data_IF_358441566698
#
_entry.id   IF_358441566698
#
_cell.length_a   1.000
_cell.length_b   1.000
_cell.length_c   1.000
_cell.angle_alpha   90.00
_cell.angle_beta   90.00
_cell.angle_gamma   90.00
#
_symmetry.space_group_name_H-M   'P 1'
#
loop_
_entity.id
_entity.type
_entity.pdbx_description
1 polymer ?
#
# COMPACT_ATOMS: atom_id res chain seq x y z
N UNK A 1 -3.57 -37.15 29.97
CA UNK A 1 -4.67 -36.47 30.21
C UNK A 1 -4.44 -35.13 30.64
N UNK A 2 -3.98 -34.17 29.89
CA UNK A 2 -3.47 -32.88 30.03
C UNK A 2 -4.11 -31.41 29.02
N UNK A 3 -4.54 -31.56 28.24
CA UNK A 3 -4.82 -30.19 26.83
C UNK A 3 -6.12 -29.76 27.81
N UNK A 4 -6.91 -30.27 28.59
CA UNK A 4 -8.16 -29.18 28.89
C UNK A 4 -8.01 -28.28 29.52
N UNK A 5 -7.01 -28.31 30.47
CA UNK A 5 -6.58 -27.26 31.02
C UNK A 5 -5.69 -25.91 30.30
N UNK A 6 -4.96 -26.73 29.40
CA UNK A 6 -4.48 -25.37 28.65
C UNK A 6 -5.42 -24.48 27.62
N UNK A 7 -6.39 -25.26 27.22
CA UNK A 7 -7.43 -24.28 26.70
C UNK A 7 -8.07 -23.65 27.50
N UNK A 8 -8.50 -24.27 28.48
CA UNK A 8 -9.17 -22.78 28.98
C UNK A 8 -8.32 -22.00 29.73
N UNK A 9 -7.31 -21.95 29.90
CA UNK A 9 -6.27 -20.35 30.25
C UNK A 9 -6.41 -19.76 29.38
N UNK A 10 -5.78 -20.76 27.87
CA UNK A 10 -5.72 -19.65 26.81
C UNK A 10 -7.46 -19.02 26.41
N UNK A 11 -8.22 -19.71 26.79
CA UNK A 11 -9.50 -18.61 26.41
C UNK A 11 -9.67 -17.90 27.36
N UNK A 12 -9.22 -18.07 28.66
CA UNK A 12 -9.64 -16.88 29.84
C UNK A 12 -8.62 -15.59 29.51
N UNK A 13 -7.26 -16.19 29.07
CA UNK A 13 -6.57 -14.93 28.90
C UNK A 13 -7.19 -14.32 27.21
N UNK A 14 -7.08 -15.13 26.67
CA UNK A 14 -8.27 -13.85 25.28
C UNK A 14 -9.34 -12.78 25.65
N UNK A 15 -10.29 -13.73 26.57
CA UNK A 15 -11.40 -12.55 27.10
C UNK A 15 -10.92 -11.80 27.91
N UNK A 16 -9.68 -11.78 28.52
CA UNK A 16 -8.91 -11.04 29.28
C UNK A 16 -8.55 -9.69 28.46
N UNK A 17 -7.55 -9.99 27.20
CA UNK A 17 -7.37 -9.05 26.54
C UNK A 17 -8.69 -8.25 25.87
N UNK A 18 -9.89 -8.81 25.26
CA UNK A 18 -10.95 -8.35 24.64
C UNK A 18 -11.26 -7.31 25.86
N UNK A 19 -11.29 -7.60 27.29
CA UNK A 19 -12.39 -6.88 28.47
C UNK A 19 -11.52 -5.58 28.36
N UNK A 20 -9.73 -5.57 28.34
CA UNK A 20 -9.05 -4.88 28.34
C UNK A 20 -9.18 -3.90 27.28
N UNK A 21 -9.26 -4.29 26.18
CA UNK A 21 -9.17 -3.69 25.08
C UNK A 21 -10.51 -3.05 24.81
N UNK A 22 -11.66 -3.32 25.53
CA UNK A 22 -13.12 -2.50 25.59
C UNK A 22 -12.79 -1.69 26.78
N UNK A 23 -12.68 -1.50 27.70
CA UNK A 23 -12.02 -1.26 28.68
C UNK A 23 -11.42 0.76 27.93
N UNK A 24 -10.40 -0.44 27.45
CA UNK A 24 -9.31 1.07 27.33
C UNK A 24 -9.98 2.07 25.88
N UNK A 25 -11.09 1.47 24.90
CA UNK A 25 -11.74 2.01 24.32
C UNK A 25 -12.94 2.85 24.58
N UNK A 26 -13.60 2.60 26.12
CA UNK A 26 -14.13 3.70 27.10
C UNK A 26 -13.60 4.68 27.55
N UNK A 27 -12.38 5.15 26.98
CA UNK A 27 -11.30 5.81 27.73
C UNK A 27 -12.08 7.24 26.87
N UNK A 28 -11.59 8.90 27.85
CA UNK A 28 -12.59 10.30 27.47
C UNK A 28 -11.57 10.23 26.21
N UNK A 29 -10.18 9.62 25.87
CA UNK A 29 -9.62 10.19 24.44
C UNK A 29 -9.96 9.66 23.08
N UNK A 30 -10.85 8.14 23.55
CA UNK A 30 -11.01 7.15 22.18
C UNK A 30 -12.81 7.55 22.34
N UNK A 31 -13.50 7.52 23.06
CA UNK A 31 -14.78 7.83 23.45
C UNK A 31 -15.94 6.75 22.17
N UNK A 32 -15.82 5.87 22.33
CA UNK A 32 -15.94 4.90 21.76
C UNK A 32 -16.49 3.47 23.00
N UNK A 33 -17.41 3.94 23.53
CA UNK A 33 -17.78 2.89 24.19
C UNK A 33 -18.54 1.22 23.48
N UNK A 34 -18.31 0.32 23.97
CA UNK A 34 -18.08 -0.71 23.05
C UNK A 34 -18.60 -2.31 24.06
N UNK A 35 -20.04 -2.53 23.83
CA UNK A 35 -20.36 -3.80 24.77
C UNK A 35 -19.45 -5.11 24.37
N UNK A 36 -19.57 -6.04 25.57
CA UNK A 36 -18.57 -7.41 25.15
C UNK A 36 -19.67 -7.94 23.51
N UNK A 37 -20.75 -8.27 23.83
CA UNK A 37 -21.84 -8.77 22.46
C UNK A 37 -21.55 -8.19 21.52
N UNK A 38 -21.57 -6.74 21.68
CA UNK A 38 -21.10 -5.76 19.99
C UNK A 38 -19.53 -6.09 19.82
N UNK A 39 -18.66 -6.55 20.35
CA UNK A 39 -17.28 -6.33 20.08
C UNK A 39 -17.05 -7.66 19.34
N UNK A 40 -18.06 -8.87 20.39
CA UNK A 40 -18.17 -10.09 19.27
C UNK A 40 -18.51 -9.85 18.23
N UNK A 41 -20.13 -9.32 18.12
CA UNK A 41 -20.83 -9.25 16.45
C UNK A 41 -19.85 -8.34 15.38
N UNK A 42 -19.08 -6.87 15.68
CA UNK A 42 -18.24 -5.87 14.64
C UNK A 42 -16.97 -7.12 13.92
N UNK A 43 -16.54 -7.77 15.37
CA UNK A 43 -14.87 -8.45 15.54
C UNK A 43 -13.79 -7.23 15.35
N UNK A 44 -12.68 -7.70 14.88
CA UNK A 44 -11.25 -6.78 15.71
C UNK A 44 -11.24 -6.36 13.78
N UNK A 45 -11.13 -7.00 13.06
CA UNK A 45 -11.09 -6.02 11.72
C UNK A 45 -11.65 -4.73 11.36
N UNK A 46 -13.48 -4.78 11.94
CA UNK A 46 -14.06 -3.64 11.74
C UNK A 46 -13.74 -2.23 12.33
N UNK A 47 -13.07 -3.06 14.02
CA UNK A 47 -13.00 -2.33 15.06
C UNK A 47 -11.60 -1.26 14.35
N UNK A 48 -10.72 -2.21 13.96
CA UNK A 48 -9.27 -1.19 13.41
C UNK A 48 -10.00 -0.28 12.23
N UNK A 49 -10.40 -0.55 11.31
CA UNK A 49 -11.57 0.09 10.44
C UNK A 49 -12.34 1.94 10.77
N UNK A 50 -13.10 1.00 11.96
CA UNK A 50 -13.21 2.45 12.79
C UNK A 50 -12.67 3.15 13.78
N UNK A 51 -11.35 2.67 14.10
CA UNK A 51 -10.09 3.45 14.64
C UNK A 51 -9.76 4.37 13.79
N UNK A 52 -9.35 4.02 12.51
CA UNK A 52 -8.34 4.23 11.47
C UNK A 52 -9.16 5.39 11.14
N UNK A 53 -10.71 5.54 11.28
CA UNK A 53 -11.73 6.32 10.31
C UNK A 53 -11.71 7.97 11.48
N UNK A 54 -11.41 7.61 12.84
CA UNK A 54 -11.04 8.54 13.86
C UNK A 54 -9.60 9.17 13.67
N UNK A 55 -9.08 8.53 13.11
CA UNK A 55 -7.36 9.17 12.61
C UNK A 55 -6.54 8.85 14.30
N UNK A 56 -6.96 7.60 15.02
CA UNK A 56 -6.57 6.85 15.98
C UNK A 56 -5.29 5.79 15.53
N UNK A 57 -4.18 6.27 14.95
CA UNK A 57 -3.55 5.42 14.56
C UNK A 57 -2.41 4.50 15.66
N UNK A 58 -2.18 5.12 16.60
CA UNK A 58 -1.46 4.95 17.32
C UNK A 58 -1.91 4.50 18.57
N UNK A 59 -3.29 4.06 18.35
CA UNK A 59 -4.24 3.32 19.30
C UNK A 59 -4.37 2.11 19.04
N UNK A 60 -4.82 2.04 17.14
CA UNK A 60 -5.10 0.70 16.32
C UNK A 60 -3.85 0.07 16.53
N UNK A 61 -2.52 0.37 16.36
CA UNK A 61 -1.20 -0.06 16.35
C UNK A 61 -1.09 -0.69 17.85
N UNK A 62 -1.68 -0.08 18.85
CA UNK A 62 -1.24 -1.10 20.45
C UNK A 62 -2.69 -1.87 20.13
N UNK A 63 -3.74 -2.14 19.89
CA UNK A 63 -4.59 -2.99 19.77
C UNK A 63 -4.16 -3.94 18.72
N UNK A 64 -3.82 -3.92 17.74
CA UNK A 64 -3.02 -5.01 16.67
C UNK A 64 -2.00 -5.75 17.88
N UNK A 65 -0.94 -5.17 18.50
CA UNK A 65 -0.04 -5.92 19.62
C UNK A 65 -1.20 -6.98 20.45
N UNK A 66 -1.66 -5.84 21.29
CA UNK A 66 -3.13 -6.93 22.48
C UNK A 66 -3.28 -7.96 21.68
N UNK A 67 -3.81 -7.77 20.57
CA UNK A 67 -4.45 -8.89 19.97
C UNK A 67 -3.43 -9.83 18.97
N UNK A 68 -2.35 -9.74 19.04
CA UNK A 68 -1.35 -10.76 18.69
C UNK A 68 -2.06 -10.73 16.76
N UNK A 69 -2.40 -10.10 16.15
CA UNK A 69 -2.54 -10.44 15.00
C UNK A 69 -1.79 -10.55 13.89
N UNK A 70 -1.92 -10.82 12.91
CA UNK A 70 -0.67 -11.21 11.69
C UNK A 70 -0.46 -10.03 11.21
N UNK A 71 0.93 -9.14 10.75
CA UNK A 71 1.02 -8.48 10.01
C UNK A 71 0.17 -7.71 9.23
N UNK A 72 -0.28 -8.71 8.38
CA UNK A 72 -0.62 -8.11 7.23
C UNK A 72 -1.86 -7.67 7.33
N UNK A 73 -2.55 -8.35 8.37
CA UNK A 73 -4.11 -7.91 8.58
C UNK A 73 -4.02 -6.87 9.40
N UNK A 74 -2.92 -6.06 10.38
CA UNK A 74 -3.00 -5.35 11.25
C UNK A 74 -2.10 -4.28 11.36
N UNK A 75 -1.21 -4.41 11.25
CA UNK A 75 -0.15 -3.44 11.03
C UNK A 75 -0.14 -3.05 9.93
N UNK A 76 0.05 -3.76 8.66
CA UNK A 76 -0.21 -3.23 7.31
C UNK A 76 -0.88 -2.61 6.82
N UNK A 77 -1.98 -2.85 6.89
CA UNK A 77 -3.54 -2.22 6.79
C UNK A 77 -3.66 -0.44 7.52
N UNK A 78 -2.87 -0.67 8.69
CA UNK A 78 -2.97 0.70 9.43
C UNK A 78 -2.10 1.58 8.89
N UNK A 79 -0.93 1.07 8.56
CA UNK A 79 0.13 2.08 7.71
C UNK A 79 -0.45 2.59 6.05
N UNK A 80 -0.80 1.66 5.77
CA UNK A 80 -1.22 2.12 4.18
C UNK A 80 -2.28 2.98 4.24
N UNK A 81 -3.29 2.85 5.36
CA UNK A 81 -4.42 3.93 5.34
C UNK A 81 -3.78 5.41 6.41
N UNK A 82 -2.88 5.09 7.22
CA UNK A 82 -2.22 6.26 7.64
C UNK A 82 -1.38 7.04 6.60
N UNK A 83 -1.08 6.37 5.70
CA UNK A 83 -0.15 6.99 4.13
C UNK A 83 -1.38 7.82 3.97
N UNK A 84 -2.42 6.68 3.55
CA UNK A 84 -3.57 7.77 2.66
C UNK A 84 -4.21 8.87 3.09
N UNK A 85 -4.16 8.85 4.32
CA UNK A 85 -4.45 9.58 5.60
C UNK A 85 -3.91 11.33 5.28
N UNK A 86 -2.70 10.98 4.96
CA UNK A 86 -1.53 11.69 5.10
C UNK A 86 -1.51 12.50 3.35
N UNK A 87 -1.80 11.96 2.76
CA UNK A 87 -2.42 11.78 1.47
C UNK A 87 -3.08 13.21 1.41
N UNK A 88 -4.34 12.57 1.67
CA UNK A 88 -5.87 13.58 1.66
C UNK A 88 -5.80 14.94 2.36
N UNK A 89 -5.20 14.47 3.65
CA UNK A 89 -5.04 16.59 4.52
C UNK A 89 -4.32 17.30 3.40
N UNK A 90 -5.52 18.34 3.62
CA UNK A 90 -5.20 19.96 2.38
C UNK A 90 -3.62 20.34 3.36
N UNK A 91 -3.75 20.50 4.36
CA UNK A 91 -2.72 21.47 4.86
C UNK A 91 -0.66 20.33 4.46
N UNK A 92 -0.90 19.72 3.61
CA UNK A 92 0.19 19.09 3.25
C UNK A 92 0.37 19.73 1.86
N UNK A 93 0.90 20.79 1.69
CA UNK A 93 1.44 21.44 0.45
C UNK A 93 2.18 21.06 -0.36
N UNK A 94 3.05 20.52 0.21
CA UNK A 94 4.73 19.72 -0.42
C UNK A 94 4.48 18.56 -0.66
N UNK A 95 4.23 17.85 -1.67
CA UNK A 95 4.44 16.52 -2.38
C UNK A 95 5.48 15.57 -1.79
N UNK A 96 6.91 15.93 -1.94
CA UNK A 96 8.06 15.61 -1.66
C UNK A 96 8.16 15.24 -0.18
N UNK A 97 7.98 16.42 0.45
CA UNK A 97 7.94 15.88 1.96
C UNK A 97 7.28 14.80 2.87
N UNK A 98 5.74 14.65 1.84
CA UNK A 98 4.99 13.72 2.14
C UNK A 98 5.83 12.44 1.96
N UNK A 99 6.17 12.46 0.68
CA UNK A 99 6.74 10.81 0.09
C UNK A 99 8.09 10.62 0.75
N UNK A 100 8.65 11.54 1.41
CA UNK A 100 9.81 11.36 2.00
C UNK A 100 9.44 10.55 3.43
N UNK A 101 8.50 10.98 4.23
CA UNK A 101 7.94 10.81 5.68
C UNK A 101 7.17 9.37 5.23
N UNK A 102 5.93 9.03 3.98
CA UNK A 102 5.94 7.89 3.76
C UNK A 102 6.98 6.62 3.57
N UNK A 103 8.53 7.52 2.89
CA UNK A 103 9.28 6.04 2.41
C UNK A 103 9.52 5.79 4.07
N UNK A 104 9.98 7.23 5.14
CA UNK A 104 10.54 6.64 6.35
C UNK A 104 9.88 6.18 6.98
N UNK A 105 8.68 6.42 7.12
CA UNK A 105 7.62 4.98 8.44
C UNK A 105 7.50 4.11 7.13
N UNK A 106 7.57 3.89 6.15
CA UNK A 106 7.28 2.29 5.45
C UNK A 106 8.23 1.18 4.86
N UNK A 107 9.16 2.26 4.96
CA UNK A 107 10.88 2.25 4.70
C UNK A 107 11.56 0.30 5.35
N UNK A 108 11.10 0.76 6.45
CA UNK A 108 11.34 -0.25 7.57
C UNK A 108 10.41 -1.30 7.58
N UNK A 109 9.38 -1.61 7.24
CA UNK A 109 8.21 -2.50 7.09
C UNK A 109 8.39 -3.38 6.38
N UNK A 110 8.32 -5.21 6.39
CA UNK A 110 8.17 -5.50 5.17
C UNK A 110 6.99 -6.11 4.80
N UNK A 111 6.44 -6.47 4.00
CA UNK A 111 5.15 -7.00 3.47
C UNK A 111 3.64 -5.54 3.40
N UNK A 112 4.20 -4.31 3.53
CA UNK A 112 3.52 -3.12 2.95
C UNK A 112 3.06 -3.30 1.34
N UNK A 113 1.60 -3.53 0.87
CA UNK A 113 1.18 -2.83 -0.61
C UNK A 113 1.64 -1.63 -1.06
N UNK A 114 2.72 -1.51 -1.37
CA UNK A 114 2.76 0.43 -1.64
C UNK A 114 2.12 0.55 -2.85
N UNK A 115 1.75 -0.32 -3.59
CA UNK A 115 0.64 -0.14 -5.23
C UNK A 115 -0.29 0.28 -4.60
N UNK A 116 -0.86 0.03 -3.48
CA UNK A 116 -2.83 0.57 -3.24
C UNK A 116 -2.26 2.01 -2.52
N UNK A 117 -1.11 2.58 -2.22
CA UNK A 117 -1.03 3.68 -1.42
C UNK A 117 -0.59 4.52 -2.80
N UNK A 118 0.23 3.94 -3.78
CA UNK A 118 0.16 4.58 -5.47
C UNK A 118 -1.22 4.79 -6.24
N UNK A 119 -2.12 4.14 -5.85
CA UNK A 119 -3.41 3.88 -6.59
C UNK A 119 -4.49 5.31 -5.92
N UNK A 120 -4.22 5.34 -4.68
CA UNK A 120 -4.70 6.21 -4.07
C UNK A 120 -4.05 7.47 -4.55
N UNK A 121 -2.59 8.02 -4.20
CA UNK A 121 -2.30 8.90 -4.70
C UNK A 121 -2.56 9.53 -6.19
N UNK A 122 -2.61 8.71 -6.75
CA UNK A 122 -3.04 8.48 -8.10
C UNK A 122 -4.26 8.95 -8.34
N UNK A 123 -5.45 8.66 -7.59
CA UNK A 123 -6.82 9.10 -7.60
C UNK A 123 -6.78 10.55 -6.93
N UNK A 124 -5.88 10.92 -6.56
CA UNK A 124 -6.16 12.31 -5.15
C UNK A 124 -5.11 13.10 -7.01
N UNK A 125 -4.61 13.08 -8.01
CA UNK A 125 -3.60 13.39 -8.65
C UNK A 125 -2.26 14.00 -7.90
N UNK A 126 -1.32 13.43 -7.01
CA UNK A 126 -0.43 13.55 -6.18
C UNK A 126 0.56 12.87 -7.27
N UNK A 127 1.01 13.42 -8.44
CA UNK A 127 1.86 12.45 -9.22
C UNK A 127 3.11 12.50 -8.81
N UNK A 128 3.85 13.76 -8.28
CA UNK A 128 5.38 13.65 -7.54
C UNK A 128 5.55 12.40 -6.79
N UNK A 129 4.27 12.55 -5.43
CA UNK A 129 4.37 11.20 -4.88
C UNK A 129 4.52 9.91 -5.59
N UNK A 130 3.39 9.41 -6.71
CA UNK A 130 2.82 8.41 -7.02
C UNK A 130 4.55 8.31 -7.93
N UNK A 131 5.42 8.75 -8.66
CA UNK A 131 6.51 8.77 -8.85
C UNK A 131 7.64 8.84 -7.91
N UNK A 132 7.85 8.89 -7.19
CA UNK A 132 8.89 8.85 -5.96
C UNK A 132 8.28 7.50 -5.27
N UNK A 133 6.89 7.07 -5.20
CA UNK A 133 6.74 5.85 -4.30
C UNK A 133 6.93 4.50 -5.22
N UNK A 134 7.25 4.86 -6.72
CA UNK A 134 7.05 3.28 -7.63
C UNK A 134 8.27 3.18 -7.30
N UNK A 135 9.63 4.13 -7.02
CA UNK A 135 11.07 3.50 -7.36
C UNK A 135 11.52 3.05 -6.42
N UNK A 136 10.22 2.74 -5.12
CA UNK A 136 11.05 1.84 -4.08
C UNK A 136 10.90 0.33 -3.61
N UNK A 137 9.65 0.09 -4.19
CA UNK A 137 9.49 -1.67 -3.47
C UNK A 137 7.90 -1.80 -4.25
N UNK A 138 7.73 -1.76 -5.58
CA UNK A 138 6.68 -1.65 -6.35
C UNK A 138 7.51 -2.47 -7.71
N UNK A 139 6.72 -3.79 -7.70
CA UNK A 139 7.08 -4.50 -9.28
C UNK A 139 7.43 -4.21 -10.39
N UNK A 140 7.83 -4.43 -10.97
CA UNK A 140 8.35 -3.60 -12.23
C UNK A 140 7.18 -3.68 -13.54
N UNK A 141 6.45 -4.84 -13.16
CA UNK A 141 4.75 -4.73 -14.09
C UNK A 141 3.96 -4.12 -13.35
N UNK A 142 4.02 -3.74 -12.02
CA UNK A 142 2.68 -2.88 -11.36
C UNK A 142 3.18 -1.16 -11.87
N UNK A 143 4.56 -0.94 -11.89
CA UNK A 143 5.13 0.37 -11.96
C UNK A 143 4.92 0.59 -13.25
N UNK A 144 5.05 -0.40 -14.75
CA UNK A 144 4.82 -0.05 -15.53
C UNK A 144 3.41 0.19 -15.99
N UNK A 145 2.87 -0.45 -15.49
CA UNK A 145 1.30 -0.53 -15.94
C UNK A 145 0.66 0.89 -14.98
N UNK A 146 1.17 1.36 -13.97
CA UNK A 146 1.09 2.67 -13.19
C UNK A 146 1.36 3.40 -14.21
N UNK A 147 2.35 3.31 -14.69
CA UNK A 147 3.32 4.75 -15.87
C UNK A 147 2.67 4.74 -16.85
N UNK A 148 2.02 3.83 -17.60
CA UNK A 148 1.09 3.38 -18.32
C UNK A 148 -0.56 4.33 -18.30
N UNK A 149 -0.92 4.67 -17.41
CA UNK A 149 -1.66 5.16 -16.43
C UNK A 149 -1.34 6.43 -16.49
N UNK A 150 -0.30 7.01 -15.82
CA UNK A 150 0.33 8.96 -15.93
C UNK A 150 0.26 9.31 -17.49
N UNK A 151 0.09 8.40 -18.27
CA UNK A 151 0.35 8.48 -19.69
C UNK A 151 2.28 8.54 -19.99
N UNK A 152 3.25 8.75 -19.14
CA UNK A 152 4.41 8.60 -19.11
C UNK A 152 5.18 7.56 -19.82
N UNK A 153 4.62 7.70 -21.01
CA UNK A 153 5.15 5.92 -21.96
C UNK A 153 6.06 6.06 -22.26
N UNK A 154 6.82 6.64 -22.41
CA UNK A 154 8.60 6.85 -22.83
C UNK A 154 9.03 6.59 -21.51
N UNK A 155 9.12 6.57 -20.71
CA UNK A 155 9.62 6.04 -18.89
C UNK A 155 9.18 4.83 -19.03
N UNK A 156 7.79 4.24 -18.91
CA UNK A 156 7.36 3.06 -19.21
C UNK A 156 8.65 2.32 -20.22
N UNK A 157 8.45 3.06 -21.33
CA UNK A 157 8.86 1.60 -22.22
C UNK A 157 10.83 1.84 -22.15
N UNK A 158 11.31 2.82 -21.42
CA UNK A 158 12.71 2.80 -20.93
C UNK A 158 12.79 1.85 -20.23
N UNK A 159 12.08 2.08 -18.95
CA UNK A 159 12.12 0.88 -17.37
C UNK A 159 11.80 -0.54 -18.04
N UNK A 160 10.57 -0.61 -19.05
CA UNK A 160 10.85 -1.92 -19.72
C UNK A 160 11.63 -2.66 -20.59
N UNK A 161 12.48 -1.83 -21.03
CA UNK A 161 13.74 -2.18 -22.09
C UNK A 161 14.86 -2.35 -20.63
N UNK A 162 14.99 -1.74 -20.21
CA UNK A 162 16.12 -1.63 -19.00
C UNK A 162 16.02 -3.06 -18.46
N UNK A 163 14.65 -3.11 -17.80
CA UNK A 163 14.82 -4.75 -17.49
C UNK A 163 14.78 -6.05 -17.89
N UNK A 164 15.21 -5.79 -19.87
CA UNK A 164 15.70 -7.01 -20.48
C UNK A 164 14.58 -7.94 -20.32
N UNK A 165 12.88 -7.83 -19.77
CA UNK A 165 12.07 -8.97 -20.06
C UNK A 165 11.34 -7.99 -21.71
N UNK A 166 11.34 -9.09 -22.65
CA UNK A 166 10.61 -9.10 -23.58
C UNK A 166 9.25 -8.87 -23.65
N UNK A 167 8.68 -9.86 -23.14
CA UNK A 167 7.41 -10.39 -22.83
C UNK A 167 6.58 -8.47 -22.32
N UNK A 168 7.58 -8.12 -21.30
CA UNK A 168 7.02 -6.57 -20.80
C UNK A 168 7.18 -5.63 -21.89
N UNK A 169 8.46 -5.43 -22.67
CA UNK A 169 8.69 -4.70 -23.05
C UNK A 169 7.15 -4.27 -24.66
N UNK A 170 6.88 -5.64 -25.19
CA UNK A 170 5.64 -6.08 -26.07
C UNK A 170 4.76 -5.38 -25.60
N UNK A 171 4.38 -5.64 -23.92
CA UNK A 171 3.33 -5.07 -23.46
C UNK A 171 2.85 -3.78 -23.33
N UNK A 172 4.15 -3.05 -23.12
CA UNK A 172 4.23 -1.61 -23.43
C UNK A 172 3.98 -1.50 -24.80
N UNK A 173 4.37 -2.30 -25.57
CA UNK A 173 4.56 -1.74 -27.20
C UNK A 173 3.03 -1.77 -27.67
N UNK A 174 2.36 -3.04 -27.27
CA UNK A 174 1.23 -3.33 -27.46
C UNK A 174 0.08 -1.71 -26.92
N UNK A 175 -0.13 -1.84 -26.07
CA UNK A 175 -0.48 -0.48 -24.86
C UNK A 175 -0.34 0.63 -25.58
N UNK A 176 0.86 1.16 -26.24
CA UNK A 176 1.40 2.59 -27.18
C UNK A 176 0.58 2.26 -28.28
N UNK A 177 0.61 0.80 -28.91
CA UNK A 177 0.03 1.24 -30.41
C UNK A 177 -1.36 0.97 -30.26
N UNK A 178 -2.50 0.95 -29.11
CA UNK A 178 -3.53 0.68 -29.23
C UNK A 178 -4.13 2.23 -28.89
N UNK A 179 -3.26 2.91 -28.52
CA UNK A 179 -3.92 3.81 -27.66
C UNK A 179 -3.26 5.72 -28.50
N UNK A 180 -2.22 5.16 -29.76
CA UNK A 180 -1.48 6.17 -30.36
C UNK A 180 -1.51 6.13 -31.88
N UNK A 181 -1.40 6.87 -32.45
CA UNK A 181 -1.61 7.00 -34.36
C UNK A 181 -0.26 6.38 -34.79
N UNK A 182 -0.64 5.30 -35.95
CA UNK A 182 0.59 4.87 -36.52
C UNK A 182 2.18 5.63 -36.24
N UNK A 183 1.94 6.66 -36.79
CA UNK A 183 2.81 7.48 -37.07
C UNK A 183 4.05 8.27 -35.95
N UNK A 184 3.05 8.26 -35.00
CA UNK A 184 3.66 8.76 -33.15
C UNK A 184 4.69 7.60 -32.90
N UNK A 185 3.62 5.79 -33.35
CA UNK A 185 4.35 4.71 -32.48
C UNK A 185 5.87 4.65 -33.67
N UNK A 186 5.71 4.81 -34.47
CA UNK A 186 6.71 4.68 -35.48
C UNK A 186 8.29 5.73 -34.56
N UNK A 187 7.48 6.65 -34.65
CA UNK A 187 8.56 7.75 -34.50
C UNK A 187 9.03 7.32 -33.21
N UNK A 188 8.95 6.59 -32.31
CA UNK A 188 8.65 6.25 -30.92
C UNK A 188 10.15 4.73 -30.84
N UNK A 189 9.52 3.85 -31.96
CA UNK A 189 10.04 2.63 -31.93
C UNK A 189 11.83 3.57 -32.50
N UNK A 190 11.56 3.93 -33.72
CA UNK A 190 13.00 4.69 -34.27
C UNK A 190 13.73 5.41 -33.00
N UNK A 191 13.76 5.87 -32.25
CA UNK A 191 14.22 6.85 -30.84
C UNK A 191 14.50 5.33 -29.66
N UNK A 192 13.95 4.41 -29.93
CA UNK A 192 14.13 3.43 -28.87
C UNK A 192 15.44 2.46 -29.64
N UNK A 193 14.97 2.52 -30.75
CA UNK A 193 16.27 1.68 -31.54
C UNK A 193 17.61 1.98 -31.09
N UNK A 194 18.07 3.26 -31.23
CA UNK A 194 19.37 3.55 -31.06
C UNK A 194 19.80 2.95 -29.67
N UNK A 195 19.43 1.93 -28.57
CA UNK A 195 19.76 1.40 -27.52
C UNK A 195 19.39 -0.63 -27.69
N UNK A 196 20.13 -0.83 -27.51
CA UNK A 196 20.67 -2.18 -28.24
C UNK A 196 19.89 -3.08 -29.17
N UNK A 197 20.02 -2.90 -30.28
CA UNK A 197 19.49 -4.13 -31.23
C UNK A 197 21.65 -5.22 -31.34
N UNK A 198 22.26 -5.03 -30.48
CA UNK A 198 23.23 -5.59 -30.04
C UNK A 198 23.39 -6.68 -29.21
N UNK A 199 22.75 -7.31 -28.82
CA UNK A 199 22.56 -8.51 -28.04
C UNK A 199 21.89 -9.88 -28.83
N UNK A 200 21.45 -9.79 -29.96
CA UNK A 200 21.41 -11.58 -30.66
C UNK A 200 21.98 -11.60 -31.74
N UNK A 201 22.97 -11.39 -32.37
CA UNK A 201 23.66 -11.90 -33.44
C UNK A 201 25.09 -11.63 -33.28
N UNK A 202 25.74 -12.49 -32.31
CA UNK A 202 26.94 -13.29 -31.95
C UNK A 202 26.99 -15.06 -31.77
#
# INVERSE_FOLDING_TARGET
>A
MRPTVTVINDLCTNVIRDLRLINNLQHINISMPLTFKQFELIGTSILIDRLLRRNLHEFATSVTKLLRMPAEEGENRILVQWAVQQLVNPSNTNEEAIANAIKAHLGNVPGIPFIDIVKEAFKLKKFIVVRRLLDVKVSLRDQIDMLLMLNDKEEALQKALSSGDTDLALFVLMRIKSSESLSDYMLRLQRSKSLPLTLHLQ
#
